data_IF_317405841033
#
_entry.id   IF_317405841033
#
_cell.length_a   1.000
_cell.length_b   1.000
_cell.length_c   1.000
_cell.angle_alpha   90.00
_cell.angle_beta   90.00
_cell.angle_gamma   90.00
#
_symmetry.space_group_name_H-M   'P 1'
#
loop_
_entity.id
_entity.type
_entity.pdbx_description
1 polymer ?
#
# COMPACT_ATOMS: atom_id res chain seq x y z
N UNK A 1 5.94 61.28 32.27
CA UNK A 1 5.78 60.10 32.41
C UNK A 1 5.28 59.18 31.48
N UNK A 2 6.14 58.35 30.10
CA UNK A 2 5.56 57.73 29.21
C UNK A 2 5.68 56.13 29.62
N UNK A 3 4.39 55.70 29.55
CA UNK A 3 4.53 54.27 29.72
C UNK A 3 4.69 54.00 27.95
N UNK A 4 5.73 52.82 28.31
CA UNK A 4 6.11 51.80 27.05
C UNK A 4 5.62 50.54 27.29
N UNK A 5 4.19 50.00 26.37
CA UNK A 5 3.70 48.78 26.41
C UNK A 5 4.88 48.17 25.63
N UNK A 6 5.12 47.35 26.39
CA UNK A 6 5.57 46.31 25.71
C UNK A 6 4.73 44.85 25.13
N UNK A 7 4.48 44.92 23.45
CA UNK A 7 3.89 44.01 23.08
C UNK A 7 4.71 42.70 23.02
N UNK A 8 4.32 41.81 23.41
CA UNK A 8 4.59 40.15 23.74
C UNK A 8 3.94 39.70 22.46
N UNK A 9 4.83 39.84 21.52
CA UNK A 9 4.93 38.98 20.15
C UNK A 9 4.95 37.19 20.53
N UNK A 10 3.90 36.98 21.23
CA UNK A 10 3.94 35.44 21.00
C UNK A 10 3.92 34.60 19.89
N UNK A 11 5.31 34.58 19.77
CA UNK A 11 5.48 33.75 18.48
C UNK A 11 5.29 32.27 18.54
N UNK A 12 4.27 31.78 18.36
CA UNK A 12 3.37 30.23 18.26
C UNK A 12 4.76 29.75 17.29
N UNK A 13 5.71 28.78 17.65
CA UNK A 13 6.30 27.80 16.72
C UNK A 13 5.91 26.86 16.06
N UNK A 14 4.98 27.07 14.68
CA UNK A 14 4.63 26.18 13.61
C UNK A 14 5.39 25.28 14.06
N UNK A 15 5.26 23.77 14.74
CA UNK A 15 6.05 22.73 14.74
C UNK A 15 6.16 22.14 13.65
N UNK A 16 6.61 21.78 12.28
CA UNK A 16 6.44 21.03 11.39
C UNK A 16 5.79 19.38 11.87
N UNK A 17 4.55 19.05 11.30
CA UNK A 17 4.20 18.05 11.64
C UNK A 17 5.32 17.19 11.30
N UNK A 18 5.63 16.49 12.67
CA UNK A 18 6.20 14.68 12.28
C UNK A 18 6.27 13.94 10.83
N UNK A 19 6.98 13.26 10.16
CA UNK A 19 6.47 12.13 9.60
C UNK A 19 4.84 11.38 9.75
N UNK A 20 4.32 11.18 9.01
CA UNK A 20 2.90 10.09 9.06
C UNK A 20 3.48 9.21 10.10
N UNK A 21 2.60 8.76 11.08
CA UNK A 21 3.08 8.05 12.09
C UNK A 21 1.75 7.19 11.74
N UNK A 22 2.11 5.75 11.53
CA UNK A 22 1.54 4.52 11.08
C UNK A 22 1.28 3.59 12.40
N UNK A 23 -0.19 3.88 13.23
CA UNK A 23 -0.57 3.34 14.60
C UNK A 23 -1.41 2.16 13.93
N UNK A 24 -2.19 2.21 12.71
CA UNK A 24 -3.14 1.13 12.54
C UNK A 24 -2.47 0.74 11.38
N UNK A 25 -2.52 -0.51 10.55
CA UNK A 25 -2.60 -1.15 9.13
C UNK A 25 -3.83 -1.90 8.70
N UNK A 26 -4.67 -1.53 7.99
CA UNK A 26 -5.78 -2.75 7.28
C UNK A 26 -5.36 -3.18 6.12
N UNK A 27 -5.98 -4.95 6.54
CA UNK A 27 -6.06 -5.73 5.13
C UNK A 27 -7.09 -6.22 4.42
N UNK A 28 -6.88 -6.47 3.36
CA UNK A 28 -8.21 -6.72 2.53
C UNK A 28 -7.85 -8.69 2.56
N UNK A 29 -8.62 -9.68 2.90
CA UNK A 29 -8.41 -10.82 2.96
C UNK A 29 -9.37 -11.38 2.21
N UNK A 30 -8.97 -11.99 0.90
CA UNK A 30 -10.14 -13.04 0.45
C UNK A 30 -9.55 -14.29 0.37
N UNK A 31 -8.52 -14.64 1.22
CA UNK A 31 -8.17 -16.26 0.97
C UNK A 31 -7.07 -16.44 -0.35
N UNK A 32 -7.34 -15.62 -1.16
CA UNK A 32 -6.11 -15.68 -2.42
C UNK A 32 -4.92 -15.59 -1.63
N UNK A 33 -3.95 -16.53 -2.49
CA UNK A 33 -2.47 -16.30 -2.25
C UNK A 33 -1.91 -14.98 -2.64
N UNK A 34 -2.15 -14.28 -3.33
CA UNK A 34 -2.32 -12.74 -3.23
C UNK A 34 -2.66 -12.04 -2.36
N UNK A 35 -3.86 -12.33 -1.43
CA UNK A 35 -3.96 -11.99 -0.06
C UNK A 35 -3.21 -12.55 1.20
N UNK A 36 -3.11 -13.26 1.19
CA UNK A 36 -2.40 -14.00 2.46
C UNK A 36 -0.96 -13.81 2.54
N UNK A 37 -0.32 -13.40 0.92
CA UNK A 37 0.89 -12.87 1.39
C UNK A 37 1.21 -11.51 1.74
N UNK A 38 -0.27 -11.42 1.08
CA UNK A 38 -0.50 -9.46 1.80
C UNK A 38 -0.57 -9.31 3.66
N UNK A 39 -1.45 -10.36 3.79
CA UNK A 39 -1.54 -10.17 5.08
C UNK A 39 -0.07 -10.68 6.37
N UNK A 40 0.65 -11.77 5.62
CA UNK A 40 2.28 -11.89 6.32
C UNK A 40 2.74 -10.54 6.37
N UNK A 41 3.16 -9.88 5.23
CA UNK A 41 3.79 -8.49 5.30
C UNK A 41 3.23 -7.60 6.13
N UNK A 42 1.34 -7.45 6.02
CA UNK A 42 1.12 -6.53 7.11
C UNK A 42 1.34 -7.01 8.68
N UNK A 43 0.90 -7.86 8.89
CA UNK A 43 1.30 -8.61 10.64
C UNK A 43 3.21 -8.18 10.70
N UNK A 44 4.06 -8.20 9.87
CA UNK A 44 5.41 -7.95 9.90
C UNK A 44 5.61 -6.14 10.01
N UNK A 45 4.98 -5.57 9.31
CA UNK A 45 4.90 -4.23 9.18
C UNK A 45 4.50 -3.88 10.64
N UNK A 46 3.20 -4.39 10.94
CA UNK A 46 2.41 -3.58 12.15
C UNK A 46 3.12 -3.80 13.11
N UNK A 47 4.17 -4.99 13.30
CA UNK A 47 4.85 -5.49 14.60
C UNK A 47 5.95 -4.78 14.67
N UNK A 48 6.53 -4.57 13.12
CA UNK A 48 7.81 -2.83 13.69
C UNK A 48 7.58 -1.80 13.62
N UNK A 49 6.53 -1.43 13.36
CA UNK A 49 5.88 0.11 13.70
C UNK A 49 4.93 0.07 15.07
N UNK A 50 4.79 -0.96 15.71
CA UNK A 50 4.14 -1.18 16.82
C UNK A 50 2.42 -0.45 16.80
N UNK A 51 1.87 -0.94 15.80
CA UNK A 51 0.59 -0.60 14.98
C UNK A 51 -0.29 -1.84 15.16
N UNK A 52 -2.02 -1.73 14.88
CA UNK A 52 -2.63 -2.38 15.20
C UNK A 52 -3.19 -3.05 13.80
N UNK A 53 -3.46 -4.12 13.68
CA UNK A 53 -4.14 -4.82 12.64
C UNK A 53 -5.26 -4.84 12.20
N UNK A 54 -5.56 -4.68 11.46
CA UNK A 54 -7.35 -4.41 10.79
C UNK A 54 -7.43 -5.36 9.67
N UNK A 55 -7.80 -6.85 9.84
CA UNK A 55 -8.30 -7.66 9.10
C UNK A 55 -9.57 -7.34 8.40
N UNK A 56 -10.16 -7.57 7.09
CA UNK A 56 -10.95 -6.51 6.05
C UNK A 56 -11.06 -7.93 5.31
N UNK A 57 -12.49 -8.87 5.42
CA UNK A 57 -13.40 -9.88 4.72
C UNK A 57 -14.61 -9.21 4.14
N UNK A 58 -15.08 -8.86 3.17
CA UNK A 58 -16.03 -8.82 2.62
C UNK A 58 -17.16 -9.95 1.51
N UNK A 59 -18.01 -9.83 2.16
CA UNK A 59 -19.46 -11.00 1.15
C UNK A 59 -19.79 -10.18 0.51
N UNK A 60 -19.62 -10.89 -0.94
CA UNK A 60 -19.68 -9.95 -2.46
C UNK A 60 -21.44 -10.00 -2.58
N UNK A 61 -21.83 -8.80 -2.70
CA UNK A 61 -23.29 -8.84 -2.78
C UNK A 61 -23.68 -9.36 -4.14
N UNK A 62 -22.73 -8.74 -5.04
CA UNK A 62 -22.80 -9.05 -6.54
C UNK A 62 -23.06 -10.73 -6.55
N UNK A 63 -22.32 -11.66 -6.44
CA UNK A 63 -22.11 -13.03 -5.78
C UNK A 63 -23.54 -13.71 -5.64
N UNK A 64 -23.82 -13.10 -4.22
CA UNK A 64 -25.46 -13.30 -4.02
C UNK A 64 -26.48 -13.15 -4.80
N UNK A 65 -26.66 -11.55 -5.52
CA UNK A 65 -27.36 -11.19 -6.96
C UNK A 65 -27.59 -11.79 -7.56
N UNK A 66 -26.34 -12.83 -7.90
CA UNK A 66 -26.33 -13.41 -9.18
C UNK A 66 -27.25 -14.58 -8.81
N UNK A 67 -27.08 -15.31 -7.61
CA UNK A 67 -28.13 -16.65 -7.29
C UNK A 67 -29.56 -16.10 -7.41
N UNK A 68 -30.28 -14.83 -7.77
CA UNK A 68 -31.71 -14.94 -8.00
C UNK A 68 -31.91 -14.82 -9.06
N UNK A 69 -31.20 -15.00 -10.31
CA UNK A 69 -31.04 -14.84 -11.67
C UNK A 69 -31.80 -15.72 -11.81
N UNK A 70 -32.91 -16.60 -12.73
CA UNK A 70 -33.41 -17.91 -12.82
C UNK A 70 -32.16 -18.73 -14.09
N UNK A 71 -31.49 -18.06 -14.44
CA UNK A 71 -30.73 -18.59 -15.78
C UNK A 71 -29.42 -18.96 -14.96
N UNK A 72 -29.11 -18.06 -14.20
CA UNK A 72 -27.51 -18.40 -13.15
C UNK A 72 -27.03 -20.22 -13.26
N UNK A 73 -26.02 -20.17 -13.44
CA UNK A 73 -25.54 -21.69 -13.69
C UNK A 73 -24.81 -21.75 -12.65
N UNK A 74 -23.71 -22.35 -12.06
CA UNK A 74 -22.56 -22.55 -11.50
C UNK A 74 -21.66 -23.92 -12.53
N UNK A 75 -20.61 -23.55 -13.08
CA UNK A 75 -19.89 -24.40 -14.08
C UNK A 75 -18.96 -25.20 -13.15
N UNK A 76 -19.05 -26.37 -12.58
CA UNK A 76 -17.85 -26.55 -11.57
C UNK A 76 -16.87 -27.47 -12.75
N UNK A 77 -15.55 -27.04 -12.53
CA UNK A 77 -14.51 -27.71 -13.40
C UNK A 77 -14.45 -29.34 -13.16
N UNK A 78 -14.77 -29.79 -12.45
CA UNK A 78 -15.06 -31.56 -12.79
C UNK A 78 -16.59 -31.74 -12.52
N UNK A 79 -17.60 -31.28 -12.68
CA UNK A 79 -18.76 -31.77 -13.22
C UNK A 79 -19.64 -31.10 -14.31
N UNK A 80 -19.56 -32.26 -15.35
CA UNK A 80 -20.18 -32.38 -16.48
C UNK A 80 -21.58 -31.62 -16.69
N UNK A 81 -22.74 -31.05 -15.76
CA UNK A 81 -23.76 -30.76 -15.91
C UNK A 81 -24.12 -29.23 -14.65
N UNK A 82 -24.38 -27.99 -15.40
CA UNK A 82 -24.33 -26.92 -15.17
C UNK A 82 -25.73 -27.32 -13.99
N UNK A 83 -25.05 -26.83 -12.80
CA UNK A 83 -26.38 -26.59 -11.67
C UNK A 83 -26.82 -25.56 -11.17
N UNK A 84 -27.71 -25.35 -10.79
CA UNK A 84 -28.45 -24.10 -9.83
C UNK A 84 -27.75 -23.81 -9.17
N UNK A 85 -27.10 -22.52 -8.70
CA UNK A 85 -26.46 -21.84 -7.17
C UNK A 85 -27.57 -21.64 -6.26
N UNK A 86 -27.59 -22.23 -5.43
CA UNK A 86 -28.15 -21.84 -4.30
C UNK A 86 -28.05 -21.31 -3.67
N UNK A 87 -29.26 -19.91 -3.18
CA UNK A 87 -28.51 -18.83 -1.93
C UNK A 87 -27.83 -19.05 -0.65
N UNK A 88 -28.27 -20.20 -0.31
CA UNK A 88 -28.13 -21.16 0.65
C UNK A 88 -26.72 -21.52 1.06
N UNK A 89 -26.36 -21.99 -0.31
CA UNK A 89 -25.32 -23.45 -0.29
C UNK A 89 -24.15 -21.67 -0.59
N UNK A 90 -24.37 -20.81 -1.21
CA UNK A 90 -23.34 -19.44 -1.57
C UNK A 90 -23.22 -18.97 0.19
N UNK A 91 -24.41 -18.28 0.65
CA UNK A 91 -24.07 -17.99 2.01
C UNK A 91 -22.67 -18.66 2.90
N UNK A 92 -22.86 -20.32 3.17
CA UNK A 92 -22.57 -21.39 4.23
C UNK A 92 -20.75 -20.86 3.21
N UNK A 93 -20.76 -21.02 1.57
CA UNK A 93 -19.49 -20.58 1.50
C UNK A 93 -18.57 -19.55 1.77
N UNK A 94 -19.53 -18.17 1.83
CA UNK A 94 -19.00 -16.87 2.13
C UNK A 94 -18.61 -16.89 3.60
N UNK A 95 -19.09 -17.52 4.61
CA UNK A 95 -19.22 -17.80 5.86
C UNK A 95 -18.04 -18.42 5.90
N UNK A 96 -18.03 -19.56 5.85
CA UNK A 96 -16.96 -19.88 5.61
C UNK A 96 -15.45 -19.94 5.31
N UNK A 97 -15.51 -18.95 4.26
CA UNK A 97 -14.34 -18.24 3.67
C UNK A 97 -13.97 -16.93 5.02
N UNK A 98 -14.74 -16.66 4.80
CA UNK A 98 -14.71 -15.24 6.05
C UNK A 98 -14.17 -16.13 7.20
N UNK A 99 -14.40 -16.97 8.18
CA UNK A 99 -13.69 -17.59 9.00
C UNK A 99 -12.23 -18.23 9.31
N UNK A 100 -11.95 -18.82 7.55
CA UNK A 100 -11.19 -19.01 6.93
C UNK A 100 -9.83 -17.74 6.98
N UNK A 101 -10.35 -16.62 6.57
CA UNK A 101 -9.52 -15.44 6.62
C UNK A 101 -9.20 -14.77 8.04
N UNK A 102 -10.23 -15.17 8.70
CA UNK A 102 -10.09 -14.15 10.60
C UNK A 102 -9.31 -15.64 10.88
N UNK A 103 -9.48 -16.84 10.85
CA UNK A 103 -8.48 -17.86 11.20
C UNK A 103 -6.75 -17.51 10.43
N UNK A 104 -6.74 -17.14 9.28
CA UNK A 104 -5.32 -16.54 8.73
C UNK A 104 -4.76 -15.97 9.27
N UNK A 105 -5.64 -14.37 9.65
CA UNK A 105 -5.43 -13.80 10.26
C UNK A 105 -4.54 -13.96 11.88
N UNK A 106 -5.40 -14.21 13.12
CA UNK A 106 -5.19 -14.73 13.54
C UNK A 106 -4.06 -15.37 13.81
N UNK A 107 -3.59 -16.43 13.11
CA UNK A 107 -2.43 -17.13 12.85
C UNK A 107 -0.87 -16.18 12.55
N UNK A 108 -1.13 -15.21 11.43
CA UNK A 108 -0.06 -14.10 11.03
C UNK A 108 0.00 -12.83 12.78
N UNK A 109 -1.57 -12.99 12.96
CA UNK A 109 -0.85 -12.03 14.02
C UNK A 109 -0.42 -12.42 15.64
N UNK A 110 -0.44 -13.79 15.83
CA UNK A 110 0.53 -14.64 16.65
C UNK A 110 1.68 -14.90 16.47
N UNK A 111 1.80 -15.11 15.04
CA UNK A 111 3.53 -15.18 14.75
C UNK A 111 4.53 -14.18 15.12
N UNK A 112 3.22 -12.87 14.07
CA UNK A 112 4.34 -11.50 14.77
C UNK A 112 4.03 -11.16 16.54
N UNK A 113 2.95 -11.37 16.86
CA UNK A 113 3.03 -10.71 18.51
C UNK A 113 2.41 -9.33 17.92
N UNK A 114 1.06 -8.83 17.00
CA UNK A 114 0.29 -7.67 17.10
C UNK A 114 -0.59 -7.86 17.62
N UNK A 115 -1.33 -6.89 17.76
CA UNK A 115 -2.92 -6.72 18.44
C UNK A 115 -3.50 -6.76 16.72
N UNK A 116 -4.57 -7.24 17.02
CA UNK A 116 -5.58 -7.79 15.78
C UNK A 116 -6.76 -7.14 16.10
N UNK A 117 -7.54 -6.81 15.31
CA UNK A 117 -9.19 -7.23 14.54
C UNK A 117 -10.04 -7.69 13.89
N UNK A 118 -11.02 -8.44 13.53
CA UNK A 118 -11.12 -8.73 11.66
C UNK A 118 -12.56 -7.80 12.17
N UNK A 119 -12.95 -7.91 10.52
CA UNK A 119 -14.36 -7.45 10.33
C UNK A 119 -14.84 -8.12 8.97
N UNK A 120 -16.20 -8.19 9.21
CA UNK A 120 -17.01 -9.07 8.09
C UNK A 120 -17.49 -8.23 7.57
N UNK A 121 -17.72 -7.61 6.32
CA UNK A 121 -18.89 -6.49 5.77
C UNK A 121 -19.58 -7.73 4.90
N UNK A 122 -20.84 -6.66 4.33
CA UNK A 122 -21.34 -7.51 2.68
C UNK A 122 -21.83 -5.89 1.90
N UNK A 123 -21.56 -6.29 0.97
CA UNK A 123 -21.35 -4.81 0.00
C UNK A 123 -20.85 -5.31 -1.64
N UNK A 124 -20.44 -3.90 -1.88
CA UNK A 124 -19.45 -3.92 -3.03
C UNK A 124 -18.47 -4.17 -2.63
N UNK A 125 -17.26 -5.67 -2.70
CA UNK A 125 -16.08 -5.89 -2.81
C UNK A 125 -15.15 -4.17 -2.51
N UNK A 126 -14.91 -3.83 -3.45
CA UNK A 126 -13.66 -2.05 -3.63
C UNK A 126 -14.52 -1.44 -2.84
N UNK A 127 -15.76 -0.89 -2.92
CA UNK A 127 -15.99 -0.22 -2.12
C UNK A 127 -16.17 -0.05 -0.51
N UNK A 128 -16.28 -1.37 -0.22
CA UNK A 128 -16.52 -2.09 1.31
C UNK A 128 -15.19 -1.83 1.96
N UNK A 129 -13.90 -2.49 0.95
CA UNK A 129 -12.68 -2.35 1.48
C UNK A 129 -11.55 -0.84 2.02
N UNK A 130 -12.47 -0.23 0.63
CA UNK A 130 -11.70 1.52 1.02
C UNK A 130 -12.83 1.91 2.03
N UNK A 131 -14.21 1.87 2.46
CA UNK A 131 -14.75 2.50 3.57
C UNK A 131 -14.24 2.36 5.16
N UNK A 132 -13.92 0.45 4.86
CA UNK A 132 -13.30 0.02 6.01
C UNK A 132 -11.83 0.74 6.45
N UNK A 133 -10.67 0.68 5.31
CA UNK A 133 -9.94 1.29 5.42
C UNK A 133 -9.66 2.12 5.89
N UNK A 134 -10.69 3.18 6.06
CA UNK A 134 -10.90 4.80 6.66
C UNK A 134 -10.22 4.72 7.97
N UNK A 135 -10.39 3.85 8.48
CA UNK A 135 -10.27 3.93 10.03
C UNK A 135 -8.45 3.61 10.12
N UNK A 136 -8.07 3.32 9.51
CA UNK A 136 -6.26 2.62 9.53
C UNK A 136 -5.52 3.85 8.74
N UNK A 137 -3.64 4.18 8.92
CA UNK A 137 -3.20 4.65 8.32
C UNK A 137 -2.30 4.25 6.93
N UNK A 138 -2.48 2.85 7.08
CA UNK A 138 -2.34 2.22 5.66
C UNK A 138 -3.55 1.14 5.72
N UNK A 139 -3.14 1.16 4.06
CA UNK A 139 -4.42 -0.26 3.35
C UNK A 139 -3.27 -0.98 2.43
N UNK A 140 -3.23 -2.09 3.23
CA UNK A 140 -2.64 -3.45 1.96
C UNK A 140 -3.60 -4.59 1.44
N UNK A 141 -2.99 -3.77 0.25
CA UNK A 141 -3.74 -5.00 -0.69
C UNK A 141 -2.97 -6.17 -1.50
N UNK A 142 -3.49 -6.97 -1.57
CA UNK A 142 -3.18 -7.93 -2.84
C UNK A 142 -2.86 -7.33 -4.42
N UNK A 143 -2.13 -7.03 -5.20
CA UNK A 143 -2.35 -6.66 -6.45
C UNK A 143 -3.33 -6.83 -7.26
N UNK A 144 -3.83 -8.34 -7.51
CA UNK A 144 -4.68 -8.98 -7.95
C UNK A 144 -5.57 -9.79 -6.90
N UNK A 145 -6.67 -10.37 -7.43
CA UNK A 145 -7.42 -11.28 -6.06
C UNK A 145 -7.62 -12.64 -6.78
N UNK A 146 -8.67 -13.29 -6.93
CA UNK A 146 -9.00 -14.79 -7.22
C UNK A 146 -9.22 -14.85 -8.93
N UNK A 147 -9.55 -13.75 -9.31
CA UNK A 147 -9.87 -13.94 -11.03
C UNK A 147 -8.59 -14.09 -11.48
N UNK A 148 -8.57 -15.36 -12.74
CA UNK A 148 -7.59 -15.80 -12.82
C UNK A 148 -7.57 -15.39 -14.53
N UNK A 149 -8.24 -14.18 -14.66
CA UNK A 149 -8.13 -13.02 -16.00
C UNK A 149 -7.42 -12.19 -15.55
N UNK A 150 -6.78 -11.74 -14.61
CA UNK A 150 -6.14 -10.73 -14.29
C UNK A 150 -4.68 -10.97 -13.96
N UNK A 151 -4.28 -11.68 -15.03
CA UNK A 151 -2.99 -12.50 -14.53
C UNK A 151 -1.83 -11.05 -14.58
N UNK A 152 -2.22 -9.90 -15.64
CA UNK A 152 -1.36 -9.16 -16.01
C UNK A 152 -2.09 -7.82 -15.59
N UNK A 153 -1.72 -7.11 -14.63
CA UNK A 153 -2.64 -5.65 -14.14
C UNK A 153 -3.02 -5.74 -12.75
N UNK A 154 -3.72 -4.70 -12.20
CA UNK A 154 -4.54 -4.47 -11.10
C UNK A 154 -6.14 -4.65 -11.10
N UNK A 155 -6.39 -5.45 -10.09
CA UNK A 155 -7.44 -5.91 -9.22
C UNK A 155 -8.53 -4.46 -9.32
N UNK A 156 -9.45 -5.10 -9.58
CA UNK A 156 -10.91 -4.26 -9.55
C UNK A 156 -10.55 -3.49 -7.84
N UNK A 157 -10.25 -4.37 -6.73
CA UNK A 157 -10.20 -3.65 -5.59
C UNK A 157 -9.10 -2.70 -5.42
N UNK A 158 -7.48 -3.30 -6.15
CA UNK A 158 -6.78 -2.49 -5.99
C UNK A 158 -6.90 -0.85 -6.69
N UNK A 159 -7.56 -1.19 -7.93
CA UNK A 159 -7.66 0.25 -8.89
C UNK A 159 -8.56 1.14 -8.21
N UNK A 160 -10.09 0.25 -7.36
CA UNK A 160 -10.72 1.43 -6.44
C UNK A 160 -10.29 2.00 -5.61
N UNK A 161 -9.35 1.42 -4.60
CA UNK A 161 -8.60 2.11 -3.53
C UNK A 161 -7.46 3.04 -4.20
N UNK A 162 -6.43 2.75 -4.89
CA UNK A 162 -6.11 3.95 -5.39
C UNK A 162 -6.68 5.36 -6.67
N UNK A 163 -7.81 5.00 -7.10
CA UNK A 163 -8.81 6.17 -7.08
C UNK A 163 -9.16 6.65 -5.99
N UNK A 164 -9.57 6.26 -4.57
CA UNK A 164 -10.75 6.55 -4.28
C UNK A 164 -10.09 6.62 -2.72
N UNK A 165 -9.26 6.13 -2.16
CA UNK A 165 -8.86 5.99 -0.96
C UNK A 165 -7.89 7.29 -0.65
N UNK A 166 -8.26 7.70 0.80
CA UNK A 166 -7.19 8.91 1.18
C UNK A 166 -6.32 8.46 1.82
N UNK A 167 -6.19 7.03 2.08
CA UNK A 167 -4.72 6.67 2.85
C UNK A 167 -3.94 6.21 2.13
N UNK A 168 -2.73 5.96 2.65
CA UNK A 168 -1.48 5.44 1.81
C UNK A 168 -1.83 3.99 1.81
N UNK A 169 -1.39 3.46 0.52
CA UNK A 169 -1.46 2.07 -0.10
C UNK A 169 -0.45 1.24 -0.21
N UNK A 170 -0.24 0.21 0.34
CA UNK A 170 1.02 -0.46 -0.21
C UNK A 170 0.02 -1.73 -0.82
N UNK A 171 0.58 -1.55 -2.26
CA UNK A 171 -0.17 -3.47 -3.15
C UNK A 171 1.33 -3.75 -3.28
N UNK A 172 0.74 -5.50 -2.87
CA UNK A 172 1.91 -6.80 -2.97
C UNK A 172 1.51 -7.56 -3.92
N UNK A 173 2.59 -7.88 -4.22
CA UNK A 173 2.84 -9.11 -5.64
C UNK A 173 3.07 -10.51 -4.60
N UNK A 174 2.45 -11.34 -5.26
CA UNK A 174 2.46 -12.96 -5.22
C UNK A 174 4.36 -13.32 -5.28
N UNK A 175 4.43 -13.92 -4.14
CA UNK A 175 5.72 -14.56 -3.92
C UNK A 175 7.02 -13.58 -3.65
N UNK A 176 6.43 -12.14 -3.12
CA UNK A 176 7.39 -11.62 -2.45
C UNK A 176 7.57 -11.79 -1.30
N UNK A 177 8.95 -11.58 -1.07
CA UNK A 177 9.48 -12.02 0.40
C UNK A 177 10.40 -10.96 0.82
N UNK A 178 9.89 -9.76 2.31
CA UNK A 178 10.80 -8.71 2.17
C UNK A 178 11.57 -9.10 3.39
N UNK A 179 12.00 -10.34 3.26
CA UNK A 179 13.32 -10.47 4.11
C UNK A 179 14.43 -9.77 4.11
N UNK A 180 14.99 -9.67 2.55
CA UNK A 180 16.31 -9.29 2.32
C UNK A 180 16.36 -8.37 1.36
N UNK A 181 15.36 -7.63 0.37
CA UNK A 181 15.08 -6.26 -0.16
C UNK A 181 15.18 -4.90 -0.01
N UNK A 182 16.07 -4.56 -0.86
CA UNK A 182 16.27 -2.99 -0.76
C UNK A 182 14.90 -1.91 -1.11
N UNK A 183 15.05 -0.92 -0.46
CA UNK A 183 13.71 -0.24 -0.69
C UNK A 183 14.18 0.92 -1.72
N UNK A 184 13.24 1.00 -2.98
CA UNK A 184 13.45 2.32 -3.30
C UNK A 184 12.07 3.49 -3.13
N UNK A 185 13.04 4.40 -2.93
CA UNK A 185 12.14 5.59 -3.08
C UNK A 185 12.36 6.74 -4.42
N UNK A 186 11.36 7.02 -4.42
CA UNK A 186 11.40 8.50 -5.10
C UNK A 186 10.81 9.71 -5.16
N UNK A 187 12.42 10.72 -5.26
CA UNK A 187 12.51 12.06 -4.64
C UNK A 187 12.36 13.12 -5.51
N UNK A 188 11.93 14.46 -5.34
CA UNK A 188 11.52 15.25 -6.04
C UNK A 188 12.03 16.23 -5.56
N UNK A 189 12.07 16.41 -4.28
CA UNK A 189 12.27 17.54 -3.29
C UNK A 189 11.16 18.19 -2.77
N UNK A 190 9.89 17.91 -3.16
CA UNK A 190 8.52 18.28 -2.42
C UNK A 190 8.49 17.68 -1.17
N UNK A 191 7.70 18.14 -0.53
CA UNK A 191 7.03 17.82 1.15
C UNK A 191 6.57 16.60 1.17
N UNK A 192 5.54 16.20 -0.38
CA UNK A 192 5.34 14.81 -0.53
C UNK A 192 5.77 13.18 -0.15
N UNK A 193 7.00 13.93 -1.19
CA UNK A 193 8.31 12.69 -1.11
C UNK A 193 9.26 12.76 -0.41
N UNK A 194 9.25 13.46 0.47
CA UNK A 194 10.16 13.76 1.85
C UNK A 194 9.27 12.97 2.79
N UNK A 195 7.91 13.38 2.69
CA UNK A 195 7.28 12.22 3.56
C UNK A 195 6.86 10.55 2.87
N UNK A 196 7.36 10.13 1.96
CA UNK A 196 7.39 9.37 1.20
C UNK A 196 9.02 8.53 2.03
N UNK A 197 10.22 9.77 1.64
CA UNK A 197 10.98 9.18 1.98
C UNK A 197 10.99 8.56 3.87
N UNK A 198 10.48 9.06 4.60
CA UNK A 198 10.39 9.21 6.00
C UNK A 198 9.96 7.76 6.08
N UNK A 199 8.44 7.51 5.29
CA UNK A 199 8.19 6.39 5.57
C UNK A 199 8.89 4.80 4.96
N UNK A 200 9.83 5.00 4.03
CA UNK A 200 10.19 4.40 3.24
C UNK A 200 11.64 3.78 4.31
N UNK A 201 12.25 4.94 4.85
CA UNK A 201 12.97 4.53 6.22
C UNK A 201 12.42 3.40 6.90
N UNK A 202 11.30 3.93 7.44
CA UNK A 202 10.41 3.24 8.45
C UNK A 202 10.24 1.67 8.57
N UNK A 203 10.03 1.77 7.18
CA UNK A 203 10.06 0.21 6.57
C UNK A 203 11.45 -0.64 6.01
N UNK A 204 12.33 -0.29 6.02
CA UNK A 204 13.82 -0.31 5.60
C UNK A 204 13.86 -1.26 6.96
N UNK A 205 14.36 -2.38 6.55
CA UNK A 205 14.97 -3.61 7.32
C UNK A 205 16.38 -3.43 7.96
N UNK A 206 17.31 -3.71 8.96
CA UNK A 206 18.69 -3.32 9.52
C UNK A 206 19.26 -4.01 8.38
N UNK A 207 20.61 -3.77 7.92
CA UNK A 207 21.31 -4.13 6.60
C UNK A 207 20.93 -4.35 5.61
N UNK A 208 19.62 -3.64 5.26
CA UNK A 208 18.95 -3.11 3.45
C UNK A 208 19.66 -2.52 2.95
N UNK A 209 19.43 -2.02 2.17
CA UNK A 209 19.53 -0.68 1.14
C UNK A 209 18.97 0.36 1.02
N UNK A 210 18.92 1.57 1.04
CA UNK A 210 18.13 2.49 0.79
C UNK A 210 18.16 3.07 -0.77
N UNK A 211 18.01 2.98 -1.24
CA UNK A 211 18.42 3.47 -2.54
C UNK A 211 17.20 4.95 -3.03
N UNK A 212 17.51 5.81 -3.28
CA UNK A 212 16.96 7.37 -3.59
C UNK A 212 16.87 7.74 -4.75
N UNK A 213 15.98 7.57 -5.45
CA UNK A 213 16.42 8.12 -7.08
C UNK A 213 15.89 9.83 -7.14
N UNK A 214 16.65 9.95 -7.13
CA UNK A 214 16.28 11.82 -7.80
C UNK A 214 15.98 12.10 -9.07
N UNK A 215 14.77 12.76 -9.26
CA UNK A 215 14.51 13.25 -10.03
C UNK A 215 14.60 15.14 -9.96
N UNK A 216 15.59 15.97 -10.48
CA UNK A 216 16.08 17.06 -10.47
C UNK A 216 14.85 17.36 -11.67
N UNK A 217 14.50 18.37 -11.01
CA UNK A 217 13.73 19.72 -12.06
C UNK A 217 14.28 20.21 -13.24
N UNK A 218 15.55 20.49 -12.92
CA UNK A 218 16.99 21.54 -13.28
C UNK A 218 18.05 21.30 -13.25
N UNK A 219 19.01 21.34 -13.95
CA UNK A 219 20.33 21.21 -13.99
C UNK A 219 20.84 21.68 -12.72
N UNK A 220 21.67 20.96 -11.87
CA UNK A 220 22.37 21.31 -10.51
C UNK A 220 21.40 20.80 -9.37
N UNK A 221 20.04 20.66 -9.82
CA UNK A 221 19.41 20.56 -8.60
C UNK A 221 19.34 19.37 -7.26
N UNK A 222 19.99 18.21 -7.88
CA UNK A 222 20.71 16.88 -7.88
C UNK A 222 21.31 17.08 -6.62
N UNK A 223 22.34 17.71 -6.49
CA UNK A 223 23.27 18.14 -5.61
C UNK A 223 22.42 18.54 -4.33
N UNK A 224 21.36 19.66 -4.55
CA UNK A 224 21.06 20.44 -3.55
C UNK A 224 19.79 19.44 -2.74
N UNK A 225 19.28 18.64 -3.87
CA UNK A 225 18.21 17.34 -3.59
C UNK A 225 19.01 16.65 -2.70
N UNK A 226 20.35 15.63 -2.87
CA UNK A 226 21.17 14.75 -1.94
C UNK A 226 21.55 15.63 -0.35
N UNK A 227 22.01 16.73 -0.51
CA UNK A 227 22.59 16.89 0.31
C UNK A 227 21.09 17.59 1.67
N UNK A 228 20.16 18.24 1.09
CA UNK A 228 18.60 18.10 1.69
C UNK A 228 18.25 17.07 2.03
N UNK A 229 18.12 15.87 1.41
CA UNK A 229 17.56 14.32 1.60
C UNK A 229 18.56 13.90 2.53
N UNK A 230 19.39 13.90 2.86
CA UNK A 230 20.97 13.16 3.46
C UNK A 230 20.80 13.87 4.83
N UNK A 231 20.59 14.79 5.13
CA UNK A 231 20.14 15.85 6.62
C UNK A 231 19.05 15.07 7.21
N UNK A 232 18.00 14.57 6.62
CA UNK A 232 16.89 13.97 7.17
C UNK A 232 16.89 12.41 7.55
N UNK A 233 18.49 11.81 6.87
CA UNK A 233 18.60 10.30 7.37
C UNK A 233 18.90 10.12 9.01
N UNK A 234 18.10 8.90 9.56
CA UNK A 234 18.48 8.87 10.83
C UNK A 234 19.78 8.45 10.74
N UNK A 235 20.79 8.72 11.73
CA UNK A 235 22.34 7.97 12.16
C UNK A 235 22.32 6.43 12.48
N UNK A 236 22.19 5.70 11.53
CA UNK A 236 21.74 4.23 11.61
C UNK A 236 21.39 3.64 10.43
N UNK A 237 21.04 3.86 9.29
CA UNK A 237 20.77 3.51 8.02
C UNK A 237 22.24 3.33 7.22
N UNK A 238 23.18 2.53 7.13
CA UNK A 238 24.31 2.01 6.76
C UNK A 238 24.58 2.28 5.37
N UNK A 239 23.54 1.90 4.78
CA UNK A 239 23.60 1.59 3.25
C UNK A 239 22.87 2.84 2.62
N UNK A 240 23.22 3.46 1.72
CA UNK A 240 22.34 4.65 0.80
C UNK A 240 23.15 4.69 -0.04
N UNK A 241 22.41 4.57 -1.02
CA UNK A 241 23.05 5.02 -2.32
C UNK A 241 21.65 5.75 -3.11
N UNK A 242 22.22 7.01 -4.03
CA UNK A 242 21.62 7.85 -4.71
C UNK A 242 21.91 7.74 -6.40
N UNK A 243 20.74 7.58 -6.71
CA UNK A 243 20.83 7.59 -7.91
C UNK A 243 19.89 9.12 -8.70
N UNK A 244 20.19 9.10 -9.88
CA UNK A 244 19.81 10.68 -10.47
C UNK A 244 19.38 10.12 -11.85
N UNK A 245 18.05 10.41 -12.25
CA UNK A 245 17.24 10.62 -13.57
C UNK A 245 16.64 11.98 -13.64
N UNK A 246 17.55 12.75 -14.77
CA UNK A 246 16.88 14.00 -15.07
C UNK A 246 16.05 13.79 -16.07
N UNK A 247 15.41 14.87 -15.83
CA UNK A 247 13.72 15.03 -16.92
C UNK A 247 12.78 14.06 -17.40
N UNK A 248 12.62 13.23 -16.31
CA UNK A 248 11.52 12.55 -16.87
C UNK A 248 9.99 12.71 -17.11
N UNK A 249 10.07 12.34 -18.72
CA UNK A 249 8.57 12.82 -19.06
C UNK A 249 7.87 11.54 -19.43
N UNK A 250 8.65 10.56 -19.45
CA UNK A 250 8.03 9.16 -19.80
C UNK A 250 7.98 8.12 -19.07
N UNK A 251 6.81 7.77 -18.63
CA UNK A 251 6.49 6.68 -17.47
C UNK A 251 7.56 5.68 -17.85
N UNK A 252 7.39 4.94 -18.92
CA UNK A 252 8.51 3.99 -19.49
C UNK A 252 9.78 3.56 -18.82
N UNK A 253 10.32 5.09 -19.65
CA UNK A 253 12.44 5.60 -19.08
C UNK A 253 12.11 4.95 -17.41
N UNK A 254 11.22 5.76 -16.75
CA UNK A 254 11.41 5.65 -15.16
C UNK A 254 11.21 4.14 -14.65
N UNK A 255 10.14 3.78 -15.59
CA UNK A 255 9.71 1.81 -15.05
C UNK A 255 11.00 1.07 -15.37
N UNK A 256 11.41 1.41 -16.85
CA UNK A 256 13.03 0.76 -16.84
C UNK A 256 13.88 0.63 -15.82
N UNK A 257 14.25 2.37 -15.34
CA UNK A 257 15.19 2.39 -14.47
C UNK A 257 14.93 1.49 -13.26
N UNK A 258 13.20 1.64 -12.71
CA UNK A 258 12.74 1.34 -11.51
C UNK A 258 13.42 -0.14 -11.13
N UNK A 259 12.64 -0.80 -12.38
CA UNK A 259 13.44 -2.35 -12.75
C UNK A 259 14.84 -2.71 -12.69
N UNK A 260 15.92 -1.78 -13.32
CA UNK A 260 17.25 -1.64 -12.73
C UNK A 260 17.75 -1.49 -11.52
N UNK A 261 17.15 -1.14 -10.48
CA UNK A 261 17.46 -0.87 -9.24
C UNK A 261 17.87 -2.15 -8.38
N UNK A 262 17.18 -3.62 -9.03
CA UNK A 262 16.80 -4.58 -8.35
C UNK A 262 16.35 -4.12 -6.93
N UNK A 263 15.01 -3.78 -6.23
CA UNK A 263 15.07 -2.93 -5.24
C UNK A 263 13.47 -4.12 -5.03
N UNK A 264 13.41 -4.28 -4.11
CA UNK A 264 12.25 -4.99 -3.38
C UNK A 264 10.56 -4.32 -3.12
N UNK A 265 11.12 -3.43 -3.04
CA UNK A 265 9.91 -2.34 -2.61
C UNK A 265 9.70 -0.85 -3.43
N UNK A 266 9.14 0.07 -4.28
CA UNK A 266 9.00 0.78 -4.41
C UNK A 266 8.39 1.75 -3.45
N UNK A 267 8.70 2.83 -3.30
CA UNK A 267 7.96 4.27 -2.47
C UNK A 267 7.71 5.50 -3.29
N UNK A 268 6.59 6.04 -3.42
CA UNK A 268 6.37 7.11 -3.83
C UNK A 268 4.77 7.27 -3.68
N UNK A 269 5.08 8.93 -3.72
CA UNK A 269 4.14 9.78 -3.49
C UNK A 269 3.07 10.10 -4.11
N UNK A 270 1.85 10.35 -4.26
CA UNK A 270 0.83 10.65 -5.42
C UNK A 270 0.89 12.86 -5.73
N UNK A 271 1.80 12.70 -4.80
CA UNK A 271 1.68 14.55 -5.02
C UNK A 271 2.83 14.94 -5.03
N UNK A 272 3.63 13.89 -5.71
CA UNK A 272 4.80 14.62 -6.70
C UNK A 272 4.75 15.11 -7.45
N UNK A 273 5.73 15.75 -8.42
CA UNK A 273 5.72 16.71 -9.26
C UNK A 273 6.04 15.58 -10.71
N UNK A 274 5.07 14.88 -10.50
CA UNK A 274 4.74 13.92 -11.64
C UNK A 274 3.58 13.83 -11.90
N UNK A 275 3.31 13.74 -13.47
CA UNK A 275 1.87 13.56 -13.66
C UNK A 275 1.38 12.01 -13.45
N UNK A 276 0.05 12.94 -12.61
CA UNK A 276 -0.93 11.45 -12.07
C UNK A 276 -0.63 10.36 -13.11
N UNK A 277 -1.40 10.58 -14.69
CA UNK A 277 -0.55 9.20 -15.58
C UNK A 277 0.39 8.86 -15.51
N UNK A 278 1.39 9.22 -15.23
CA UNK A 278 2.95 8.49 -15.16
C UNK A 278 2.81 7.65 -14.25
N UNK A 279 2.47 8.38 -12.81
CA UNK A 279 2.48 7.60 -11.24
C UNK A 279 1.66 6.27 -11.80
N UNK A 280 0.21 6.48 -12.14
CA UNK A 280 -0.19 5.59 -12.51
C UNK A 280 -0.29 4.14 -13.54
N UNK A 281 0.62 4.82 -14.82
CA UNK A 281 1.64 3.76 -15.42
C UNK A 281 2.22 2.90 -14.99
N UNK A 282 2.83 4.11 -14.20
CA UNK A 282 4.24 3.42 -12.97
C UNK A 282 3.45 2.01 -11.99
N UNK A 283 2.38 2.28 -11.94
CA UNK A 283 1.82 1.39 -10.96
C UNK A 283 1.27 0.22 -11.70
N UNK A 284 0.88 0.29 -12.82
CA UNK A 284 0.74 -0.71 -13.72
C UNK A 284 1.56 -1.63 -13.95
N UNK A 285 3.07 -0.95 -14.93
CA UNK A 285 3.98 -1.45 -15.37
C UNK A 285 5.46 -2.18 -14.18
N UNK A 286 5.20 -2.00 -13.20
CA UNK A 286 5.86 -2.72 -11.77
C UNK A 286 5.58 -3.97 -11.97
N UNK A 287 6.04 -4.95 -11.30
CA UNK A 287 5.76 -6.13 -11.23
C UNK A 287 5.95 -6.26 -9.50
N UNK A 288 6.66 -5.64 -9.10
CA UNK A 288 6.91 -5.55 -7.37
C UNK A 288 6.13 -4.97 -6.62
N UNK A 289 6.48 -5.07 -5.43
CA UNK A 289 5.45 -4.32 -4.46
C UNK A 289 5.56 -2.60 -4.40
N UNK A 290 4.23 -2.14 -4.34
CA UNK A 290 4.45 -0.54 -4.30
C UNK A 290 3.52 -0.07 -3.19
N UNK A 291 4.24 0.75 -2.33
CA UNK A 291 3.68 1.66 -1.12
C UNK A 291 3.08 3.06 -2.31
N UNK A 292 2.05 3.38 -2.12
CA UNK A 292 2.07 4.55 -2.54
C UNK A 292 1.44 5.64 -1.05
N UNK A 293 2.06 6.40 -0.89
CA UNK A 293 2.09 7.60 -0.08
C UNK A 293 1.56 8.68 -0.21
N UNK A 294 0.19 8.62 0.69
CA UNK A 294 -0.53 10.23 0.17
C UNK A 294 -0.78 10.55 2.15
N UNK A 295 -0.20 12.04 1.90
CA UNK A 295 -0.27 12.87 2.65
C UNK A 295 -1.36 14.19 2.22
#
# INVERSE_FOLDING_TARGET
VIMQERTNSNRKNHEKPGPPEIRSIAVGIDCSPHSLASLKTAADLASRMHAELLGIFVEDINLLRLTELPFCQEIRQYSPAPEKIESTELERMLRSQARQAEASLQREAEIFRVRHSFSVRRGNVPKEVVAAALQADLLVLGRSGRSPTCRKGLGSTARNALSGSLKSILLMHEGYAAENEAVLVLCDGSDASKAALAIAIRMLRPGNTLHILLLPQYEGHEHLLESELSGQLPPGILRVEYHVLPHVSDSRILARYIRMADSGLLVLSDRMNLPAETVHNLINDIDYPILLVRS
#
